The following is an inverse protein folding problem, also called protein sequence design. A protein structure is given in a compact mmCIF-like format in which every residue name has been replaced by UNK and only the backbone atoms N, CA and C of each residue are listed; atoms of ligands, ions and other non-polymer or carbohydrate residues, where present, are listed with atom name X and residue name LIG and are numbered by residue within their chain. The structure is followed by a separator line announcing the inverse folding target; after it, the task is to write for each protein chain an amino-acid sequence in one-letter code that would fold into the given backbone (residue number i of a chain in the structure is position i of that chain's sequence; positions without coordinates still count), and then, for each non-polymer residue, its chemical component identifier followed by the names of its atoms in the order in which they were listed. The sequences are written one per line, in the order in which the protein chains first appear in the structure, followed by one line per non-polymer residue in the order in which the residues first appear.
data_IF_396762736359
#
_entry.id   IF_396762736359
#
_cell.length_a   1.000
_cell.length_b   1.000
_cell.length_c   1.000
_cell.angle_alpha   90.00
_cell.angle_beta   90.00
_cell.angle_gamma   90.00
#
_symmetry.space_group_name_H-M   'P 1'
#
loop_
_entity.id
_entity.type
_entity.pdbx_description
1 polymer ?
#
# COMPACT_ATOMS: atom_id res chain seq x y z
N UNK A 1 -3.14 -2.32 -8.53
CA UNK A 1 -4.27 -3.34 -7.72
C UNK A 1 -5.57 -2.77 -7.38
N UNK A 2 -5.84 -1.24 -7.30
CA UNK A 2 -7.13 -1.08 -7.22
C UNK A 2 -8.04 -0.81 -9.07
N UNK A 3 -6.95 -0.49 -9.45
CA UNK A 3 -7.26 -0.50 -11.40
C UNK A 3 -7.63 -2.37 -11.77
N UNK A 4 -7.26 -2.93 -11.14
CA UNK A 4 -7.69 -4.53 -11.49
C UNK A 4 -8.93 -4.91 -10.88
N UNK A 5 -9.11 -4.58 -9.59
CA UNK A 5 -10.35 -4.81 -8.74
C UNK A 5 -11.86 -3.92 -9.52
N UNK A 6 -11.36 -2.97 -9.73
CA UNK A 6 -12.67 -2.24 -10.75
C UNK A 6 -12.85 -2.58 -12.20
N UNK A 7 -11.91 -3.25 -12.60
CA UNK A 7 -12.07 -3.57 -14.30
C UNK A 7 -12.53 -5.39 -13.89
N UNK A 8 -12.31 -5.64 -12.76
CA UNK A 8 -13.46 -7.23 -12.63
C UNK A 8 -14.56 -7.03 -11.77
N UNK A 9 -15.09 -5.52 -11.80
CA UNK A 9 -16.67 -5.69 -11.42
C UNK A 9 -16.26 -5.00 -9.59
N UNK A 10 -15.14 -5.18 -8.99
CA UNK A 10 -15.05 -4.97 -8.01
C UNK A 10 -14.69 -3.93 -7.25
N UNK A 11 -15.67 -3.33 -5.73
CA UNK A 11 -15.10 -2.09 -5.11
C UNK A 11 -13.90 -2.16 -4.25
N UNK A 12 -12.62 -1.26 -4.47
CA UNK A 12 -11.45 -1.44 -3.84
C UNK A 12 -11.89 -0.49 -2.81
N UNK A 13 -11.30 -1.20 -1.55
CA UNK A 13 -11.20 -0.58 -0.47
C UNK A 13 -9.87 -0.39 0.38
N UNK A 14 -9.54 0.85 0.09
CA UNK A 14 -7.94 1.05 1.09
C UNK A 14 -8.37 1.32 2.66
N UNK A 15 -7.48 0.39 3.44
CA UNK A 15 -7.51 0.45 4.82
C UNK A 15 -6.02 0.23 5.71
N UNK A 16 -6.04 1.21 6.89
CA UNK A 16 -4.86 1.39 7.39
C UNK A 16 -4.47 -0.43 7.52
N UNK A 17 -2.69 -0.67 7.63
CA UNK A 17 -1.83 -1.72 7.70
C UNK A 17 -2.27 -1.91 9.10
N UNK A 18 -2.18 -3.39 9.11
CA UNK A 18 -1.93 -4.53 10.22
C UNK A 18 -2.93 -5.45 10.45
N UNK A 19 -2.76 -6.64 10.56
CA UNK A 19 -3.85 -7.69 10.59
C UNK A 19 -4.67 -8.05 11.67
N UNK A 20 -4.89 -7.44 12.50
CA UNK A 20 -6.02 -6.82 13.69
C UNK A 20 -7.34 -6.23 12.95
N UNK A 21 -6.57 -4.90 12.47
CA UNK A 21 -7.28 -3.67 11.85
C UNK A 21 -7.89 -4.39 10.67
N UNK A 22 -7.21 -4.83 10.09
CA UNK A 22 -7.57 -5.37 8.56
C UNK A 22 -8.78 -6.54 8.82
N UNK A 23 -8.45 -7.63 9.96
CA UNK A 23 -9.81 -8.38 9.75
C UNK A 23 -11.28 -7.77 10.47
N UNK A 24 -10.62 -6.58 11.39
CA UNK A 24 -12.51 -6.16 11.54
C UNK A 24 -12.35 -5.28 10.73
N UNK A 25 -11.71 -4.36 10.04
CA UNK A 25 -12.47 -3.78 8.62
C UNK A 25 -13.24 -4.89 8.03
N UNK A 26 -12.61 -6.12 7.59
CA UNK A 26 -13.73 -7.03 6.49
C UNK A 26 -14.98 -7.70 7.12
N UNK A 27 -14.75 -8.35 8.64
CA UNK A 27 -15.60 -8.41 9.08
C UNK A 27 -17.27 -6.97 9.39
N UNK A 28 -16.40 -5.66 9.59
CA UNK A 28 -17.45 -4.59 9.50
C UNK A 28 -18.17 -4.37 8.17
N UNK A 29 -17.63 -4.67 6.90
CA UNK A 29 -17.63 -4.40 5.44
C UNK A 29 -18.88 -5.58 5.11
N UNK A 30 -17.97 -6.90 5.35
CA UNK A 30 -18.49 -8.37 5.05
C UNK A 30 -17.81 -8.38 3.72
N UNK A 31 -16.77 -7.75 3.33
CA UNK A 31 -15.39 -7.84 2.10
C UNK A 31 -15.12 -8.92 1.87
N UNK A 32 -15.55 -9.69 0.54
CA UNK A 32 -15.00 -11.60 0.37
C UNK A 32 -13.41 -11.61 0.32
N UNK A 33 -12.77 -10.42 0.22
CA UNK A 33 -11.65 -11.00 0.57
C UNK A 33 -10.84 -9.79 0.94
N UNK A 34 -9.36 -9.80 1.75
CA UNK A 34 -8.50 -8.84 2.38
C UNK A 34 -7.09 -9.14 2.16
N UNK A 35 -6.39 -8.26 1.96
CA UNK A 35 -4.53 -8.33 2.15
C UNK A 35 -3.51 -7.22 2.88
N UNK A 36 -3.39 -7.42 3.01
CA UNK A 36 -1.84 -6.34 3.17
C UNK A 36 -0.43 -7.03 2.57
N UNK A 37 0.70 -6.21 2.42
CA UNK A 37 1.98 -6.59 1.93
C UNK A 37 2.96 -7.37 2.80
N UNK A 38 2.73 -7.44 3.98
CA UNK A 38 3.49 -8.54 4.59
C UNK A 38 2.78 -9.78 4.20
N UNK A 39 1.64 -10.02 3.27
CA UNK A 39 1.45 -11.59 3.55
C UNK A 39 0.09 -12.36 3.98
N UNK A 40 -0.40 -11.58 5.11
CA UNK A 40 -1.99 -11.71 5.33
C UNK A 40 -2.71 -11.68 4.24
N UNK A 41 -3.08 -12.62 3.81
CA UNK A 41 -4.67 -12.96 3.14
C UNK A 41 -5.92 -12.98 3.85
N UNK A 42 -6.24 -12.38 3.51
CA UNK A 42 -8.04 -12.72 4.27
C UNK A 42 -9.11 -12.99 3.38
N UNK A 43 -9.74 -14.95 3.37
CA UNK A 43 -10.41 -14.83 2.34
C UNK A 43 -12.09 -14.90 3.42
N UNK A 44 -13.53 -14.38 2.84
CA UNK A 44 -14.26 -14.21 3.90
C UNK A 44 -15.72 -14.87 3.00
N UNK A 45 -15.30 -15.74 1.92
CA UNK A 45 -16.37 -16.24 0.68
C UNK A 45 -17.05 -17.15 1.24
N UNK A 46 -15.90 -18.09 1.92
CA UNK A 46 -16.16 -19.57 2.03
C UNK A 46 -15.80 -19.84 3.13
N UNK A 47 -14.98 -19.09 4.09
CA UNK A 47 -13.78 -18.94 5.21
C UNK A 47 -14.35 -17.76 5.87
N UNK A 48 -14.10 -17.80 7.35
CA UNK A 48 -14.44 -16.61 8.62
C UNK A 48 -13.76 -15.77 8.23
N UNK A 49 -13.05 -15.29 7.14
CA UNK A 49 -12.77 -13.88 7.40
C UNK A 49 -11.25 -13.48 8.44
N UNK A 50 -10.85 -14.34 8.74
CA UNK A 50 -9.40 -14.59 9.13
C UNK A 50 -8.05 -15.06 8.05
N UNK A 51 -7.20 -13.90 8.30
CA UNK A 51 -6.14 -14.69 7.47
C UNK A 51 -5.58 -16.14 7.63
N UNK A 52 -5.11 -17.15 6.92
CA UNK A 52 -4.90 -18.40 6.94
C UNK A 52 -3.64 -19.03 5.45
N UNK A 53 -2.55 -19.03 5.85
CA UNK A 53 -1.68 -18.87 4.31
C UNK A 53 -1.99 -20.62 3.84
N UNK A 54 -2.57 -21.37 4.75
CA UNK A 54 -2.75 -22.76 4.53
C UNK A 54 -4.13 -22.74 3.39
N UNK A 55 -4.92 -22.27 4.34
CA UNK A 55 -6.22 -21.91 3.14
C UNK A 55 -6.14 -20.91 2.42
N UNK A 56 -5.43 -19.82 1.97
CA UNK A 56 -5.02 -18.98 0.33
C UNK A 56 -4.47 -20.02 -0.35
N UNK A 57 -3.24 -20.94 0.18
CA UNK A 57 -2.64 -21.89 -0.46
C UNK A 57 -3.54 -22.68 -1.21
N UNK A 58 -4.23 -23.06 -0.51
CA UNK A 58 -5.23 -24.61 -0.56
C UNK A 58 -6.43 -23.51 -1.95
N UNK A 59 -6.80 -22.49 -2.07
CA UNK A 59 -7.66 -21.65 -2.96
C UNK A 59 -6.98 -21.14 -3.93
N UNK A 60 -5.62 -21.11 -4.15
CA UNK A 60 -4.57 -20.71 -5.29
C UNK A 60 -5.07 -22.23 -6.10
N UNK A 61 -4.47 -23.18 -4.86
CA UNK A 61 -4.43 -24.25 -6.19
C UNK A 61 -5.90 -25.07 -6.44
N UNK A 62 -6.76 -24.65 -5.99
CA UNK A 62 -8.51 -24.77 -6.87
C UNK A 62 -8.23 -23.58 -7.75
N UNK A 63 -7.93 -22.60 -7.69
CA UNK A 63 -7.83 -22.01 -9.44
C UNK A 63 -7.26 -22.51 -10.23
N UNK A 64 -5.61 -23.12 -9.75
CA UNK A 64 -4.83 -23.62 -10.80
C UNK A 64 -5.34 -24.76 -11.65
N UNK A 65 -5.62 -25.62 -10.73
CA UNK A 65 -6.75 -26.87 -11.20
C UNK A 65 -7.70 -26.75 -11.79
N UNK A 66 -8.49 -26.01 -11.99
CA UNK A 66 -9.16 -25.15 -12.89
C UNK A 66 -9.20 -25.07 -14.59
N UNK A 67 -7.68 -24.62 -14.56
CA UNK A 67 -6.83 -24.09 -15.40
C UNK A 67 -5.80 -24.85 -16.29
N UNK A 68 -5.50 -24.97 -17.94
CA UNK A 68 -4.43 -25.35 -18.26
C UNK A 68 -3.20 -24.36 -18.24
N UNK A 69 -3.28 -23.00 -17.78
CA UNK A 69 -2.80 -22.05 -17.98
C UNK A 69 -1.52 -21.97 -16.70
N UNK A 70 -0.16 -21.90 -16.96
CA UNK A 70 0.75 -21.44 -15.93
C UNK A 70 0.75 -20.50 -15.28
N UNK A 71 1.21 -20.16 -13.65
CA UNK A 71 0.95 -19.74 -12.79
C UNK A 71 1.26 -18.32 -13.56
N UNK A 72 2.49 -18.25 -14.34
CA UNK A 72 2.68 -16.91 -14.87
C UNK A 72 1.64 -16.28 -15.37
N UNK A 73 0.61 -16.77 -15.85
CA UNK A 73 -0.11 -15.99 -17.32
C UNK A 73 -0.82 -15.31 -16.54
N UNK A 74 -1.54 -15.80 -14.98
CA UNK A 74 -2.53 -15.30 -14.00
C UNK A 74 -2.48 -14.49 -14.03
N UNK A 75 -1.09 -12.95 -14.60
CA UNK A 75 -0.80 -11.53 -14.17
C UNK A 75 -0.79 -11.09 -15.71
N UNK A 76 -1.19 -11.53 -16.84
CA UNK A 76 -1.09 -11.53 -18.50
C UNK A 76 -2.23 -10.17 -18.32
N UNK A 77 -1.77 -9.07 -18.40
CA UNK A 77 -2.92 -7.98 -19.12
C UNK A 77 -2.91 -6.91 -17.78
N UNK A 78 -2.23 -7.65 -16.57
CA UNK A 78 -1.93 -6.68 -15.32
C UNK A 78 -0.78 -5.36 -15.27
N UNK A 79 -1.10 -4.36 -15.42
CA UNK A 79 -0.10 -3.03 -15.44
C UNK A 79 0.91 -2.93 -14.73
N UNK A 80 1.70 -3.60 -15.02
CA UNK A 80 3.33 -3.63 -13.92
C UNK A 80 3.63 -2.42 -13.51
N UNK A 81 4.17 -2.56 -12.39
CA UNK A 81 4.69 -1.08 -11.75
C UNK A 81 6.14 -1.71 -11.23
N UNK A 82 7.04 -0.75 -11.29
CA UNK A 82 8.04 -0.39 -10.74
C UNK A 82 8.43 0.24 -9.29
N UNK A 83 8.83 -0.80 -8.73
CA UNK A 83 8.52 -0.02 -6.71
C UNK A 83 9.90 0.24 -6.21
N UNK A 84 10.12 0.87 -5.22
CA UNK A 84 11.45 1.13 -3.90
C UNK A 84 10.82 -0.14 -2.86
N UNK A 85 11.92 -0.44 -2.01
CA UNK A 85 11.74 -0.83 -0.98
C UNK A 85 11.14 -0.29 -0.43
N UNK A 86 10.86 -0.70 0.97
CA UNK A 86 10.43 0.07 1.85
C UNK A 86 11.59 1.13 2.20
N UNK A 87 11.91 1.87 2.18
CA UNK A 87 13.04 3.50 2.85
C UNK A 87 12.16 3.85 4.18
N UNK A 88 13.01 3.74 4.82
CA UNK A 88 13.24 4.54 5.92
C UNK A 88 13.83 6.27 6.27
N UNK A 89 12.98 7.06 6.97
CA UNK A 89 13.63 8.64 6.83
C UNK A 89 13.78 8.87 8.26
N UNK A 90 14.69 8.66 8.39
CA UNK A 90 15.54 9.33 10.09
C UNK A 90 14.76 10.31 9.91
N UNK A 91 14.85 10.44 11.64
CA UNK A 91 14.58 11.86 11.72
C UNK A 91 15.14 12.06 13.22
N UNK A 92 15.16 13.46 14.03
CA UNK A 92 16.36 13.39 14.60
C UNK A 92 15.66 12.90 16.45
N UNK A 93 14.10 13.15 16.58
CA UNK A 93 13.30 12.53 17.75
C UNK A 93 12.32 12.10 16.97
N UNK A 94 11.31 11.52 17.54
CA UNK A 94 9.87 11.09 17.51
C UNK A 94 9.04 12.79 17.09
N UNK A 95 9.30 13.52 17.92
CA UNK A 95 8.43 15.24 18.22
C UNK A 95 8.85 15.59 16.88
N UNK A 96 9.76 15.62 16.25
CA UNK A 96 10.29 15.81 14.25
C UNK A 96 9.53 14.96 13.49
N UNK A 97 9.87 13.94 13.64
CA UNK A 97 8.98 12.55 12.54
C UNK A 97 7.11 13.06 12.59
N UNK A 98 6.67 12.81 13.52
CA UNK A 98 5.30 13.40 13.87
C UNK A 98 5.42 15.23 13.32
N UNK A 99 5.92 16.28 13.77
CA UNK A 99 5.57 17.50 13.16
C UNK A 99 5.64 17.14 11.55
N UNK A 100 7.20 16.37 10.98
CA UNK A 100 7.64 16.64 9.37
C UNK A 100 6.05 15.85 8.56
N UNK A 101 5.65 14.54 9.52
CA UNK A 101 4.34 13.73 8.79
C UNK A 101 3.12 14.53 8.84
N UNK A 102 3.31 15.13 9.99
CA UNK A 102 1.90 16.27 10.13
C UNK A 102 1.43 16.99 8.81
N UNK A 103 3.03 18.22 8.35
CA UNK A 103 3.12 18.83 7.56
C UNK A 103 2.96 18.43 6.18
N UNK A 104 3.71 17.41 5.82
CA UNK A 104 3.53 16.50 4.55
C UNK A 104 1.93 16.36 4.40
N UNK A 105 1.17 15.73 5.54
CA UNK A 105 -0.15 15.33 5.15
C UNK A 105 -0.87 16.71 4.82
N UNK A 106 -0.46 17.59 5.46
CA UNK A 106 -1.31 18.83 5.38
C UNK A 106 -1.38 19.32 3.76
N UNK A 107 0.22 19.65 3.23
CA UNK A 107 0.69 20.01 2.22
C UNK A 107 -0.23 18.73 0.73
N UNK A 108 -0.01 17.51 0.99
CA UNK A 108 -0.14 16.84 0.03
C UNK A 108 -1.74 16.63 -0.16
N UNK A 109 -2.24 16.85 0.91
CA UNK A 109 -3.73 16.90 0.82
C UNK A 109 -4.27 18.08 -0.09
N UNK A 110 -3.63 19.14 0.22
CA UNK A 110 -4.22 20.43 -0.53
C UNK A 110 -3.64 20.41 -1.60
N UNK A 111 -2.67 20.22 -2.15
CA UNK A 111 -1.84 19.53 -3.20
C UNK A 111 -2.53 18.81 -4.31
N UNK A 112 -2.71 17.66 -3.75
CA UNK A 112 -2.93 16.24 -4.57
C UNK A 112 -4.07 15.51 -4.43
N UNK A 113 -4.86 14.65 -5.22
CA UNK A 113 -5.33 13.46 -4.47
C UNK A 113 -4.90 12.56 -4.03
N UNK A 114 -5.12 12.43 -2.52
CA UNK A 114 -4.72 11.55 -1.64
C UNK A 114 -5.75 10.54 -0.90
N UNK A 115 -5.33 9.31 0.00
CA UNK A 115 -5.51 8.39 0.61
C UNK A 115 -4.75 9.01 1.94
N UNK A 116 -5.61 9.34 3.05
CA UNK A 116 -4.72 9.91 4.31
C UNK A 116 -5.24 8.84 5.57
N UNK A 117 -5.61 8.05 5.51
CA UNK A 117 -5.87 6.63 6.27
C UNK A 117 -4.80 6.19 7.63
N UNK A 118 -4.02 6.72 7.11
CA UNK A 118 -2.25 6.09 7.87
C UNK A 118 -0.95 6.69 7.18
N UNK A 119 -1.02 7.92 7.36
CA UNK A 119 -0.58 9.07 6.95
C UNK A 119 -0.73 9.78 5.73
N UNK A 120 0.08 9.78 4.49
CA UNK A 120 -0.46 10.52 3.14
C UNK A 120 0.33 9.00 2.31
N UNK A 121 -0.71 8.82 1.20
CA UNK A 121 -0.66 8.26 0.27
C UNK A 121 -0.96 9.21 -0.73
N UNK A 122 -0.26 10.02 -1.96
CA UNK A 122 -0.08 10.46 -2.57
C UNK A 122 -0.61 9.67 -4.22
N UNK A 123 -1.86 9.79 -4.62
CA UNK A 123 -1.67 9.52 -6.24
C UNK A 123 -1.51 10.61 -7.16
N UNK A 124 -0.87 9.72 -8.54
CA UNK A 124 -0.59 10.70 -9.78
C UNK A 124 -1.33 9.62 -10.62
N UNK A 125 -1.71 8.68 -10.99
CA UNK A 125 -2.43 8.40 -11.82
C UNK A 125 -1.92 7.14 -12.25
N UNK A 126 -0.28 7.75 -12.89
CA UNK A 126 1.01 6.76 -13.28
C UNK A 126 1.56 5.61 -12.42
N UNK A 127 1.27 6.59 -10.64
CA UNK A 127 1.99 5.83 -10.19
C UNK A 127 1.77 6.86 -8.19
N UNK A 128 1.94 6.21 -7.46
CA UNK A 128 2.27 6.88 -6.36
C UNK A 128 3.26 6.89 -5.25
N UNK A 129 3.15 7.34 -3.91
CA UNK A 129 3.80 7.45 -3.20
C UNK A 129 3.32 7.86 -1.63
N UNK A 130 3.71 6.86 -0.79
CA UNK A 130 3.40 6.52 0.62
C UNK A 130 4.28 7.27 1.58
N UNK A 131 3.91 8.29 2.53
CA UNK A 131 4.36 8.57 3.74
C UNK A 131 3.41 8.06 5.15
N UNK A 132 4.19 7.49 5.96
CA UNK A 132 3.75 7.49 7.46
C UNK A 132 5.02 7.43 8.50
N UNK A 133 4.30 8.13 9.76
CA UNK A 133 5.03 8.21 10.57
C UNK A 133 5.40 6.52 11.08
N UNK A 134 6.42 6.06 11.40
CA UNK A 134 6.71 4.32 12.64
C UNK A 134 6.34 5.13 13.41
N UNK A 135 5.26 3.80 13.87
CA UNK A 135 5.08 3.80 15.38
C UNK A 135 5.70 3.42 17.19
N UNK A 136 6.97 3.03 16.14
CA UNK A 136 7.95 2.29 17.00
C UNK A 136 8.97 3.00 16.59
N UNK A 137 9.97 4.20 15.88
CA UNK A 137 10.82 4.41 15.47
C UNK A 137 10.83 5.90 15.70
N UNK A 138 11.54 6.94 15.44
CA UNK A 138 11.78 7.96 14.96
C UNK A 138 11.73 8.52 13.49
N UNK A 139 11.10 7.29 12.44
CA UNK A 139 11.35 7.07 11.37
C UNK A 139 10.17 7.65 10.81
N UNK A 140 10.52 7.82 9.33
CA UNK A 140 8.92 8.14 8.60
C UNK A 140 9.51 6.76 7.54
N UNK A 141 8.47 6.72 7.07
CA UNK A 141 8.36 5.26 6.18
C UNK A 141 7.90 5.92 4.74
N UNK A 142 8.88 5.52 3.73
CA UNK A 142 8.54 5.83 2.40
C UNK A 142 8.18 4.74 1.41
N UNK A 143 7.33 4.73 0.36
CA UNK A 143 7.45 4.03 -0.57
C UNK A 143 6.93 4.66 -1.71
N UNK A 144 7.47 3.68 -3.12
CA UNK A 144 6.69 4.43 -4.41
C UNK A 144 6.65 3.26 -5.51
N UNK A 145 5.69 3.74 -6.07
CA UNK A 145 5.67 2.70 -7.07
C UNK A 145 5.07 4.00 -8.46
N UNK A 146 5.79 3.42 -9.55
CA UNK A 146 5.48 3.79 -10.64
C UNK A 146 5.18 3.03 -12.08
N UNK A 147 5.05 3.29 -13.13
CA UNK A 147 4.26 2.83 -14.77
C UNK A 147 6.58 2.35 -15.14
N UNK A 148 6.75 3.81 -15.13
CA UNK A 148 8.13 3.58 -15.41
C UNK A 148 9.17 3.49 -14.20
N UNK A 149 10.60 3.23 -14.45
CA UNK A 149 11.80 3.76 -13.85
C UNK A 149 11.69 5.48 -13.28
N UNK A 150 12.05 6.27 -14.67
CA UNK A 150 11.96 7.39 -14.32
C UNK A 150 11.20 8.17 -13.64
N UNK A 151 9.77 7.70 -14.27
CA UNK A 151 8.63 7.98 -13.41
C UNK A 151 8.59 7.94 -11.97
N UNK A 152 9.40 6.63 -11.43
CA UNK A 152 9.16 6.14 -10.18
C UNK A 152 10.53 7.48 -9.29
N UNK A 153 11.62 7.75 -9.96
CA UNK A 153 12.62 8.59 -9.72
C UNK A 153 12.32 9.84 -9.50
N UNK A 154 11.15 10.60 -10.22
CA UNK A 154 10.61 11.59 -10.16
C UNK A 154 9.97 11.64 -8.86
N UNK A 155 8.50 10.93 -8.80
CA UNK A 155 7.89 10.83 -7.70
C UNK A 155 8.60 10.35 -6.38
N UNK A 156 10.00 9.69 -6.29
CA UNK A 156 10.69 9.73 -4.77
C UNK A 156 11.36 11.04 -4.50
N UNK A 157 12.07 11.84 -5.75
CA UNK A 157 12.54 12.91 -5.66
C UNK A 157 11.71 13.88 -4.94
N UNK A 158 10.44 13.88 -5.49
CA UNK A 158 9.67 15.00 -5.06
C UNK A 158 8.79 15.25 -3.60
N UNK A 159 8.76 13.42 -3.08
CA UNK A 159 8.27 13.63 -2.11
C UNK A 159 9.63 13.77 -1.10
N UNK A 160 10.12 13.04 -1.01
CA UNK A 160 11.50 13.27 -0.29
C UNK A 160 12.05 14.77 -0.37
N UNK A 161 11.79 15.04 -1.44
CA UNK A 161 12.26 16.71 -1.50
C UNK A 161 11.64 17.98 -0.59
N UNK A 162 10.08 17.40 -0.65
CA UNK A 162 9.25 17.92 0.22
C UNK A 162 9.37 17.67 1.70
N UNK A 163 10.07 16.18 2.21
CA UNK A 163 9.93 16.22 3.40
C UNK A 163 11.40 16.87 3.81
N UNK A 164 12.38 16.97 3.36
CA UNK A 164 13.67 18.07 3.63
C UNK A 164 13.37 19.18 3.77
N UNK A 165 12.06 19.82 3.01
CA UNK A 165 11.60 20.91 3.73
C UNK A 165 11.01 21.08 4.62
N UNK A 166 10.35 20.26 5.07
CA UNK A 166 9.60 20.26 6.21
C UNK A 166 10.42 20.38 7.91
N UNK A 167 11.69 19.57 7.67
CA UNK A 167 12.30 18.87 8.65
C UNK A 167 13.74 18.50 8.43
N UNK A 168 14.41 18.52 9.43
CA UNK A 168 15.67 17.76 9.05
C UNK A 168 15.75 15.90 9.11
N UNK A 169 15.91 15.15 7.83
CA UNK A 169 15.65 14.07 7.57
C UNK A 169 16.89 13.28 6.84
N UNK A 170 16.98 12.15 7.19
CA UNK A 170 18.42 11.13 6.44
C UNK A 170 17.53 9.82 5.97
N UNK A 171 18.15 9.76 4.52
CA UNK A 171 17.52 8.56 4.09
C UNK A 171 18.82 7.01 4.09
#
# INVERSE_FOLDING_TARGET
LPEEIRKSGGQPLMWKTGHSLLKNKIKETGAPLGGEMSGHIFINDKFPGYDDAVYVSARLLEIISQSDKKISAYLDGVTPYHSTPEIRVECASDQDKFEITRKAVAYFKENYEVIDVDGVRIQFGDGWGLVRASNTQPVIVVRFEAQTPERLAEIQSLVVGKLKEFGEVKI
#
